data_IF_466031583417
#
_entry.id   IF_466031583417
#
_cell.length_a   1.000
_cell.length_b   1.000
_cell.length_c   1.000
_cell.angle_alpha   90.00
_cell.angle_beta   90.00
_cell.angle_gamma   90.00
#
_symmetry.space_group_name_H-M   'P 1'
#
loop_
_entity.id
_entity.type
_entity.pdbx_description
1 polymer ?
#
# COMPACT_ATOMS: atom_id res chain seq x y z
N UNK A 1 -7.61 -6.07 -9.19
CA UNK A 1 -6.94 -5.13 -8.32
C UNK A 1 -5.30 -5.29 -8.87
N UNK A 2 -4.94 -4.11 -8.66
CA UNK A 2 -3.29 -4.08 -9.02
C UNK A 2 -2.42 -3.87 -7.26
N UNK A 3 -2.62 -5.04 -6.46
CA UNK A 3 -2.11 -4.82 -5.36
C UNK A 3 -1.39 -6.52 -5.12
N UNK A 4 0.04 -6.55 -5.31
CA UNK A 4 0.58 -8.04 -5.25
C UNK A 4 0.31 -8.55 -4.20
N UNK A 5 0.00 -9.77 -3.70
CA UNK A 5 -0.45 -10.30 -2.77
C UNK A 5 0.52 -10.49 -1.48
N UNK A 6 1.96 -11.01 -1.92
CA UNK A 6 3.53 -10.51 -1.04
C UNK A 6 3.32 -9.71 -0.47
N UNK A 7 3.16 -8.54 -1.54
CA UNK A 7 3.59 -7.11 -0.86
C UNK A 7 2.77 -6.91 0.03
N UNK A 8 1.58 -6.93 0.03
CA UNK A 8 0.21 -6.66 0.87
C UNK A 8 0.51 -7.46 2.19
N UNK A 9 0.80 -8.88 1.87
CA UNK A 9 1.30 -9.30 3.46
C UNK A 9 2.23 -8.48 4.31
N UNK A 10 3.49 -9.06 3.62
CA UNK A 10 4.43 -7.97 4.06
C UNK A 10 3.86 -6.46 4.74
N UNK A 11 3.24 -5.16 4.17
CA UNK A 11 2.23 -4.69 5.18
C UNK A 11 1.75 -4.95 6.04
N UNK A 12 0.85 -5.65 5.96
CA UNK A 12 0.43 -6.34 7.07
C UNK A 12 0.77 -6.88 8.24
N UNK A 13 1.80 -7.78 7.91
CA UNK A 13 3.00 -8.26 8.96
C UNK A 13 3.88 -7.09 9.87
N UNK A 14 4.12 -5.72 9.25
CA UNK A 14 4.64 -4.86 9.35
C UNK A 14 4.05 -3.95 10.29
N UNK A 15 2.72 -3.85 9.80
CA UNK A 15 1.74 -2.70 10.61
C UNK A 15 1.22 -3.78 11.56
N UNK A 16 1.19 -4.95 11.96
CA UNK A 16 1.09 -6.20 13.20
C UNK A 16 2.30 -5.38 14.21
N UNK A 17 3.37 -5.96 13.55
CA UNK A 17 4.85 -5.73 14.53
C UNK A 17 4.89 -4.04 14.94
N UNK A 18 4.29 -2.95 14.58
CA UNK A 18 4.71 -1.80 14.48
C UNK A 18 2.68 -1.05 15.28
N UNK A 19 1.61 -2.57 15.83
CA UNK A 19 0.77 -2.07 16.01
C UNK A 19 0.17 -1.02 15.41
N UNK A 20 0.10 -0.93 13.85
CA UNK A 20 -0.65 0.11 13.12
C UNK A 20 -1.96 -0.61 12.88
N UNK A 21 -3.19 0.11 13.52
CA UNK A 21 -4.63 -0.14 12.18
C UNK A 21 -4.61 -0.23 10.92
N UNK A 22 -4.58 -1.36 10.74
CA UNK A 22 -5.39 -1.23 9.41
C UNK A 22 -6.87 -1.33 9.17
N UNK A 23 -7.24 -0.77 8.03
CA UNK A 23 -8.21 -0.85 7.24
C UNK A 23 -8.42 -1.57 5.81
N UNK A 24 -9.05 -2.45 5.58
CA UNK A 24 -8.96 -2.73 3.69
C UNK A 24 -9.97 -2.06 2.77
N UNK A 25 -9.78 -1.60 1.90
CA UNK A 25 -10.18 -1.16 1.18
C UNK A 25 -10.71 -1.94 0.09
N UNK A 26 -11.72 -1.59 -0.26
CA UNK A 26 -12.18 -2.57 -1.73
C UNK A 26 -11.98 -1.97 -2.34
N UNK A 27 -10.87 -2.66 -3.68
CA UNK A 27 -10.97 -2.14 -4.94
C UNK A 27 -11.73 -2.66 -6.00
N UNK A 28 -11.99 -1.64 -6.69
CA UNK A 28 -12.85 -2.59 -8.10
C UNK A 28 -11.96 -3.21 -9.25
N UNK A 29 -11.84 -3.74 -10.22
CA UNK A 29 -11.02 -4.04 -11.87
C UNK A 29 -9.83 -3.59 -10.82
N UNK A 30 -10.07 -1.71 -11.40
CA UNK A 30 -8.98 -0.54 -11.26
C UNK A 30 -9.28 -0.35 -10.51
N UNK A 31 -7.91 0.39 -9.82
CA UNK A 31 -7.79 1.48 -8.40
C UNK A 31 -7.95 2.90 -9.06
N UNK A 32 -7.87 3.10 -10.17
CA UNK A 32 -7.74 4.47 -10.76
C UNK A 32 -6.18 5.02 -10.52
N UNK A 33 -5.56 4.70 -10.02
CA UNK A 33 -4.42 5.01 -9.46
C UNK A 33 -2.73 4.62 -10.32
N UNK A 34 -1.93 5.38 -9.82
CA UNK A 34 -0.64 4.68 -10.83
C UNK A 34 -0.28 3.58 -10.41
N UNK A 35 -0.55 2.86 -9.43
CA UNK A 35 -0.38 1.02 -8.78
C UNK A 35 -0.93 0.19 -10.37
N UNK A 36 -2.11 0.66 -10.60
CA UNK A 36 -2.87 0.04 -11.82
C UNK A 36 -1.68 -0.01 -13.02
N UNK A 37 -0.62 1.04 -13.39
CA UNK A 37 0.25 1.33 -14.58
C UNK A 37 1.49 0.59 -13.79
N UNK A 38 1.88 0.97 -12.92
CA UNK A 38 3.35 0.42 -12.51
C UNK A 38 3.16 -1.16 -12.21
N UNK A 39 2.35 -1.71 -12.00
CA UNK A 39 2.24 -3.09 -11.70
C UNK A 39 2.67 -4.26 -12.66
N UNK A 40 1.73 -3.25 -14.02
CA UNK A 40 1.92 -4.16 -15.24
C UNK A 40 3.50 -3.30 -15.85
N UNK A 41 4.27 -2.75 -15.95
CA UNK A 41 5.13 -2.17 -16.08
C UNK A 41 6.47 -3.41 -16.37
N UNK A 42 6.96 -3.09 -17.52
CA UNK A 42 7.83 -4.01 -17.76
C UNK A 42 7.49 -5.38 -17.81
N UNK A 43 7.93 -6.56 -16.66
CA UNK A 43 7.84 -8.05 -16.73
C UNK A 43 7.20 -8.26 -15.19
N UNK A 44 6.55 -7.04 -14.53
CA UNK A 44 5.89 -6.72 -13.92
C UNK A 44 6.47 -6.10 -12.65
N UNK A 45 5.71 -4.96 -11.74
CA UNK A 45 6.47 -4.63 -10.75
C UNK A 45 5.57 -4.95 -9.34
N UNK A 46 5.91 -6.04 -8.52
CA UNK A 46 5.21 -6.01 -7.44
C UNK A 46 4.96 -4.91 -6.62
N UNK A 47 4.03 -4.39 -6.45
CA UNK A 47 3.41 -3.33 -5.82
C UNK A 47 2.03 -3.54 -5.06
N UNK A 48 1.91 -2.52 -4.23
CA UNK A 48 0.72 -2.47 -3.47
C UNK A 48 0.39 -1.27 -2.82
N UNK A 49 -1.13 -1.10 -3.35
CA UNK A 49 -1.69 0.49 -2.83
C UNK A 49 -1.92 0.56 -1.67
N UNK A 50 -1.39 1.75 -1.04
CA UNK A 50 -1.55 2.29 0.52
C UNK A 50 -2.07 3.56 0.08
N UNK A 51 -3.57 3.74 0.80
CA UNK A 51 -4.25 4.54 0.85
C UNK A 51 -4.52 5.65 2.16
N UNK A 52 -4.56 6.38 2.30
CA UNK A 52 -5.05 7.41 3.57
C UNK A 52 -6.00 7.82 4.02
N UNK A 53 -7.02 7.61 4.43
CA UNK A 53 -8.14 7.52 4.91
C UNK A 53 -8.62 9.24 4.56
N UNK A 54 -9.47 9.78 3.97
CA UNK A 54 -9.29 10.57 3.19
C UNK A 54 -11.05 11.60 2.64
N UNK A 55 -11.31 12.49 2.63
CA UNK A 55 -12.66 13.24 2.30
C UNK A 55 -12.24 14.15 1.14
N UNK A 56 -13.26 13.98 0.16
CA UNK A 56 -13.12 14.87 -1.04
C UNK A 56 -12.00 15.04 -1.60
N UNK A 57 -11.88 13.59 -1.75
CA UNK A 57 -10.36 13.48 -2.75
C UNK A 57 -10.72 13.94 -3.95
N UNK A 58 -9.67 14.97 -4.64
CA UNK A 58 -9.89 15.85 -6.19
C UNK A 58 -10.92 17.15 -6.05
N UNK A 59 -10.71 17.56 -4.77
CA UNK A 59 -11.77 18.61 -4.70
C UNK A 59 -10.57 19.84 -3.77
N UNK A 60 -10.36 21.08 -4.09
CA UNK A 60 -9.99 21.72 -3.97
C UNK A 60 -9.58 22.34 -2.48
N UNK A 61 -10.62 21.24 -1.32
CA UNK A 61 -10.18 21.43 -0.34
C UNK A 61 -10.66 20.14 0.42
N UNK A 62 -9.70 19.39 1.33
CA UNK A 62 -9.84 17.82 1.23
C UNK A 62 -10.05 18.19 2.91
N UNK A 63 -10.25 16.90 3.49
CA UNK A 63 -10.05 16.80 4.89
C UNK A 63 -9.80 15.31 5.39
N UNK A 64 -8.63 15.25 6.01
CA UNK A 64 -7.78 14.03 6.75
C UNK A 64 -7.44 14.12 7.95
N UNK A 65 -7.27 13.02 9.10
CA UNK A 65 -6.96 13.11 10.12
C UNK A 65 -5.57 13.13 10.58
N UNK A 66 -4.92 14.20 11.07
CA UNK A 66 -3.38 13.82 11.45
C UNK A 66 -2.79 12.79 11.35
N UNK A 67 -3.91 12.22 12.55
CA UNK A 67 -2.81 10.65 13.20
C UNK A 67 -2.77 9.81 12.27
N UNK A 68 -3.55 10.06 10.95
CA UNK A 68 -4.00 8.85 9.76
C UNK A 68 -2.84 9.09 8.77
N UNK A 69 -2.00 10.35 8.70
CA UNK A 69 -0.97 11.01 8.20
C UNK A 69 0.19 10.24 8.77
N UNK A 70 0.37 10.11 9.78
CA UNK A 70 2.05 10.04 10.19
C UNK A 70 1.75 8.20 10.78
N UNK A 71 0.51 7.80 10.74
CA UNK A 71 0.05 6.35 10.83
C UNK A 71 0.62 5.62 9.22
N UNK A 72 0.01 6.32 8.73
CA UNK A 72 0.38 5.76 6.81
C UNK A 72 1.77 6.40 6.36
N UNK A 73 2.58 6.94 7.33
CA UNK A 73 3.94 7.56 6.91
C UNK A 73 4.77 6.13 7.62
N UNK A 74 4.45 5.86 9.16
CA UNK A 74 5.08 4.82 9.38
C UNK A 74 4.57 3.27 8.99
N UNK A 75 3.80 3.40 8.38
CA UNK A 75 3.44 2.07 7.65
C UNK A 75 4.35 2.04 6.72
N UNK A 76 4.72 2.89 5.69
CA UNK A 76 5.07 3.17 4.62
C UNK A 76 6.94 3.24 4.88
N UNK A 77 7.31 3.64 6.03
CA UNK A 77 8.10 3.24 6.64
C UNK A 77 8.98 2.12 6.97
N UNK A 78 8.51 1.84 7.66
CA UNK A 78 8.21 0.27 7.98
C UNK A 78 8.33 -0.58 6.85
N UNK A 79 7.65 -0.85 5.94
CA UNK A 79 8.19 -1.65 4.63
C UNK A 79 9.08 -1.21 4.22
N UNK A 80 9.80 -0.44 3.79
CA UNK A 80 11.14 -0.08 3.59
C UNK A 80 12.27 -0.87 4.28
N UNK A 81 11.93 -0.05 5.83
CA UNK A 81 13.02 -1.01 6.81
C UNK A 81 12.99 -2.39 6.77
N UNK A 82 11.91 -2.52 6.14
CA UNK A 82 11.56 -4.73 6.38
C UNK A 82 12.14 -4.89 4.92
N UNK A 83 12.77 -4.18 4.29
CA UNK A 83 12.91 -4.93 3.33
C UNK A 83 14.39 -5.34 3.41
N UNK A 84 15.09 -6.90 3.15
CA UNK A 84 16.53 -7.12 2.73
C UNK A 84 16.82 -7.01 1.35
N UNK A 85 17.98 -7.08 1.20
CA UNK A 85 18.41 -6.98 -0.16
C UNK A 85 18.46 -8.33 -1.09
N UNK A 86 17.82 -9.51 -0.27
CA UNK A 86 17.63 -11.07 -0.99
C UNK A 86 16.37 -11.06 -1.31
N UNK A 87 15.40 -9.81 -0.40
CA UNK A 87 13.63 -10.13 -0.98
C UNK A 87 13.06 -10.00 -1.76
N UNK A 88 12.46 -11.52 -2.70
CA UNK A 88 11.61 -11.52 -3.77
C UNK A 88 10.38 -11.92 -3.22
N UNK A 89 9.61 -10.97 -4.24
CA UNK A 89 7.75 -11.28 -4.28
C UNK A 89 7.90 -11.89 -5.56
N UNK A 90 7.86 -13.13 -5.07
CA UNK A 90 8.02 -14.28 -6.78
C UNK A 90 6.30 -15.48 -6.05
N UNK A 91 5.39 -14.97 -6.53
CA UNK A 91 4.29 -15.96 -6.35
C UNK A 91 4.33 -16.81 -7.59
N UNK A 92 4.97 -18.12 -6.88
CA UNK A 92 4.54 -19.52 -7.29
C UNK A 92 2.95 -19.87 -7.57
N UNK A 93 2.77 -20.41 -8.99
CA UNK A 93 1.24 -21.25 -9.34
C UNK A 93 1.20 -22.41 -8.52
#
# INVERSE_FOLDING_TARGET
>A
TASHPLVVDRLIEVAEKKKIPLQHEASSRFTGTDTDSIYHSREGVPSALVSIPLRCMHSVVETVDYQDIETTAGLMAGFVESLKTKDLFHQTL
#
